data_IF_553002958914
#
_entry.id   IF_553002958914
#
_cell.length_a   1.000
_cell.length_b   1.000
_cell.length_c   1.000
_cell.angle_alpha   90.00
_cell.angle_beta   90.00
_cell.angle_gamma   90.00
#
_symmetry.space_group_name_H-M   'P 1'
#
loop_
_entity.id
_entity.type
_entity.pdbx_description
1 polymer ?
#
# COMPACT_ATOMS: atom_id res chain seq x y z
N UNK A 1 19.64 6.93 22.24
CA UNK A 1 21.09 6.42 21.47
C UNK A 1 21.29 7.98 20.62
N UNK A 2 22.38 8.13 20.16
CA UNK A 2 22.91 9.49 19.55
C UNK A 2 23.58 9.23 18.31
N UNK A 3 22.82 10.06 17.79
CA UNK A 3 23.16 10.63 16.34
C UNK A 3 24.36 11.24 15.97
N UNK A 4 25.98 10.77 15.61
CA UNK A 4 27.11 11.41 15.38
C UNK A 4 27.04 11.85 14.02
N UNK A 5 27.70 13.29 14.41
CA UNK A 5 28.06 14.33 12.87
C UNK A 5 29.14 13.56 11.74
N UNK A 6 28.75 14.01 10.69
CA UNK A 6 29.60 14.04 9.82
C UNK A 6 29.67 14.71 8.27
N UNK A 7 29.83 15.28 7.90
CA UNK A 7 31.11 16.25 7.78
C UNK A 7 31.31 17.08 6.02
N UNK A 8 30.96 18.23 6.11
CA UNK A 8 30.73 18.67 5.07
C UNK A 8 31.45 19.12 4.20
N UNK A 9 32.53 18.48 3.32
CA UNK A 9 33.60 18.81 2.41
C UNK A 9 32.90 19.69 0.87
N UNK A 10 33.21 20.81 1.11
CA UNK A 10 33.32 22.15 0.29
C UNK A 10 34.28 21.32 -1.19
N UNK A 11 33.85 21.53 -2.68
CA UNK A 11 34.50 21.35 -3.62
C UNK A 11 34.62 22.28 -4.86
N UNK A 12 35.71 22.71 -5.17
CA UNK A 12 35.30 24.14 -5.71
C UNK A 12 35.05 24.16 -7.19
N UNK A 13 34.93 25.22 -7.19
CA UNK A 13 34.19 25.53 -8.91
C UNK A 13 34.72 25.85 -9.91
N UNK A 14 35.25 25.25 -10.94
CA UNK A 14 35.99 26.01 -12.23
C UNK A 14 35.23 25.92 -13.07
N UNK A 15 34.67 26.94 -14.03
CA UNK A 15 33.79 27.43 -14.96
C UNK A 15 34.75 27.22 -16.36
N UNK A 16 34.23 26.52 -17.16
CA UNK A 16 34.32 26.69 -18.81
C UNK A 16 33.37 26.95 -19.48
N UNK A 17 32.67 27.84 -20.31
CA UNK A 17 32.02 27.82 -21.18
C UNK A 17 32.45 27.20 -23.10
N UNK A 18 31.52 26.28 -23.46
CA UNK A 18 31.33 26.41 -24.75
C UNK A 18 31.00 25.31 -25.74
N UNK A 19 29.12 25.80 -26.41
CA UNK A 19 28.71 25.80 -27.52
C UNK A 19 28.51 24.05 -28.03
N UNK A 20 27.93 23.52 -28.42
CA UNK A 20 27.35 22.75 -29.19
C UNK A 20 26.04 21.96 -29.24
N UNK A 21 25.30 22.14 -30.26
CA UNK A 21 23.93 21.14 -29.93
C UNK A 21 24.17 20.03 -31.29
N UNK A 22 23.64 19.42 -30.70
CA UNK A 22 23.17 17.96 -31.34
C UNK A 22 22.23 16.92 -30.57
N UNK A 23 21.00 16.37 -31.46
CA UNK A 23 20.01 15.58 -30.84
C UNK A 23 20.68 14.75 -30.28
N UNK A 24 19.99 14.28 -28.70
CA UNK A 24 20.04 13.46 -27.69
C UNK A 24 19.71 11.87 -28.19
N UNK A 25 20.85 10.92 -28.95
CA UNK A 25 20.96 9.94 -28.50
C UNK A 25 20.67 9.11 -28.12
N UNK A 26 19.49 8.52 -27.52
CA UNK A 26 18.70 7.91 -26.66
C UNK A 26 19.38 6.25 -26.83
N UNK A 27 20.50 5.99 -26.41
CA UNK A 27 20.91 4.37 -26.41
C UNK A 27 22.21 4.21 -25.35
N UNK A 28 22.60 5.22 -24.81
CA UNK A 28 24.18 4.44 -23.85
C UNK A 28 23.58 5.07 -22.28
N UNK A 29 22.88 3.87 -22.03
CA UNK A 29 23.03 3.54 -20.41
C UNK A 29 23.75 2.66 -19.49
N UNK A 30 23.50 1.31 -20.93
CA UNK A 30 24.21 0.36 -20.98
C UNK A 30 25.68 -0.14 -20.74
N UNK A 31 26.46 1.33 -20.53
CA UNK A 31 27.89 1.91 -20.38
C UNK A 31 28.46 1.49 -18.84
N UNK A 32 27.84 1.72 -17.98
CA UNK A 32 28.32 1.77 -16.20
C UNK A 32 28.20 -0.06 -15.97
N UNK A 33 27.48 -1.13 -16.61
CA UNK A 33 28.25 -2.14 -16.78
C UNK A 33 29.11 -2.78 -17.67
N UNK A 34 29.64 -2.34 -18.10
CA UNK A 34 30.62 -2.38 -19.31
C UNK A 34 32.23 -2.17 -18.40
N UNK A 35 32.40 -1.33 -16.86
CA UNK A 35 33.86 -1.15 -16.42
C UNK A 35 33.51 -2.09 -15.54
N UNK A 36 33.22 -3.43 -15.12
CA UNK A 36 32.94 -4.50 -14.12
C UNK A 36 33.98 -5.44 -15.61
N UNK A 37 34.53 -6.51 -14.73
CA UNK A 37 34.76 -7.77 -15.69
C UNK A 37 33.70 -8.37 -15.18
N UNK A 38 33.73 -9.61 -16.77
CA UNK A 38 32.39 -10.80 -16.87
C UNK A 38 33.17 -11.51 -15.75
N UNK A 39 32.07 -12.26 -14.90
CA UNK A 39 32.46 -13.87 -14.43
C UNK A 39 33.26 -14.50 -14.99
N UNK A 40 33.47 -15.10 -14.06
CA UNK A 40 34.54 -16.44 -14.69
C UNK A 40 34.34 -17.53 -15.49
N UNK A 41 34.35 -17.74 -16.84
CA UNK A 41 33.58 -18.80 -17.67
C UNK A 41 32.66 -17.68 -18.16
N UNK A 42 32.45 -16.32 -18.09
CA UNK A 42 31.51 -15.80 -19.08
C UNK A 42 32.34 -14.88 -20.34
N UNK A 43 31.48 -15.14 -21.41
CA UNK A 43 32.60 -14.48 -23.02
C UNK A 43 31.09 -13.77 -23.32
N UNK A 44 31.57 -12.26 -23.92
CA UNK A 44 30.70 -11.39 -24.94
C UNK A 44 30.69 -11.62 -26.08
N UNK A 45 30.07 -11.99 -27.05
CA UNK A 45 29.71 -11.86 -28.45
C UNK A 45 28.62 -11.35 -28.65
N UNK A 46 28.70 -11.36 -30.11
CA UNK A 46 27.93 -10.22 -31.48
C UNK A 46 27.39 -11.34 -32.32
N UNK A 47 25.98 -11.39 -32.72
CA UNK A 47 25.31 -11.66 -33.39
C UNK A 47 25.44 -11.16 -35.31
N UNK A 48 24.88 -11.84 -36.25
CA UNK A 48 25.09 -11.14 -37.30
C UNK A 48 24.58 -9.75 -37.74
N UNK A 49 23.40 -9.38 -36.75
CA UNK A 49 22.68 -8.26 -36.74
C UNK A 49 23.83 -6.94 -35.93
N UNK A 50 24.51 -7.70 -34.78
CA UNK A 50 25.75 -6.65 -34.26
C UNK A 50 25.18 -6.57 -32.61
N UNK A 51 24.28 -7.61 -32.42
CA UNK A 51 23.66 -7.36 -30.76
C UNK A 51 24.38 -8.17 -30.24
N UNK A 52 24.48 -7.68 -28.84
CA UNK A 52 25.50 -8.42 -28.24
C UNK A 52 24.64 -9.20 -27.24
N UNK A 53 25.44 -10.78 -27.09
CA UNK A 53 24.68 -11.77 -25.99
C UNK A 53 26.10 -12.43 -25.41
N UNK A 54 25.95 -12.89 -24.42
CA UNK A 54 27.08 -13.76 -23.47
C UNK A 54 26.74 -15.07 -23.60
N UNK A 55 27.72 -15.44 -22.93
CA UNK A 55 28.22 -17.37 -23.43
C UNK A 55 28.94 -17.90 -22.07
N UNK A 56 27.72 -18.16 -21.66
CA UNK A 56 27.97 -19.23 -20.32
C UNK A 56 29.19 -20.09 -20.15
N UNK A 57 30.14 -20.51 -20.38
CA UNK A 57 30.93 -21.78 -20.70
C UNK A 57 31.07 -22.40 -19.40
N UNK A 58 30.61 -22.57 -18.43
CA UNK A 58 30.13 -23.47 -17.06
C UNK A 58 28.70 -24.11 -17.92
N UNK A 59 27.58 -23.35 -17.58
CA UNK A 59 27.05 -24.15 -17.81
C UNK A 59 26.54 -24.63 -19.63
N UNK A 60 27.29 -24.34 -20.40
CA UNK A 60 27.16 -23.59 -21.71
C UNK A 60 25.91 -23.44 -22.57
N UNK A 61 25.56 -22.28 -21.90
CA UNK A 61 24.29 -21.32 -22.07
C UNK A 61 24.54 -20.13 -23.17
N UNK A 62 23.65 -19.45 -23.62
CA UNK A 62 23.89 -18.62 -24.28
C UNK A 62 22.51 -17.60 -23.96
N UNK A 63 22.63 -16.81 -23.70
CA UNK A 63 21.89 -15.47 -22.94
C UNK A 63 21.94 -13.90 -23.39
N UNK A 64 20.94 -13.09 -23.32
CA UNK A 64 20.49 -11.56 -23.73
C UNK A 64 21.13 -11.08 -22.79
N UNK A 65 21.02 -11.83 -21.24
CA UNK A 65 21.12 -10.53 -20.06
C UNK A 65 22.31 -10.74 -19.78
N UNK A 66 22.91 -9.52 -19.28
CA UNK A 66 24.64 -9.37 -19.33
C UNK A 66 24.45 -10.06 -17.67
N UNK A 67 25.45 -11.14 -17.28
CA UNK A 67 25.69 -11.76 -15.67
C UNK A 67 26.21 -10.20 -14.70
N UNK A 68 26.17 -9.21 -15.14
CA UNK A 68 26.53 -8.09 -14.19
C UNK A 68 25.53 -7.40 -14.19
N UNK A 69 24.33 -7.70 -14.88
CA UNK A 69 23.45 -6.73 -14.92
C UNK A 69 22.51 -6.88 -13.03
N UNK A 70 22.70 -8.44 -12.80
CA UNK A 70 22.60 -9.20 -11.61
C UNK A 70 22.38 -8.01 -10.59
N UNK A 71 23.86 -6.63 -10.47
CA UNK A 71 24.27 -6.27 -9.87
C UNK A 71 23.84 -4.99 -9.63
N UNK A 72 23.94 -4.71 -10.88
CA UNK A 72 23.90 -3.06 -11.36
C UNK A 72 22.15 -2.29 -12.08
N UNK A 73 21.58 -3.72 -11.72
CA UNK A 73 20.01 -3.19 -12.61
C UNK A 73 18.89 -3.92 -11.16
N UNK A 74 17.86 -3.02 -11.12
CA UNK A 74 16.74 -3.60 -10.01
C UNK A 74 16.29 -5.13 -10.20
N UNK A 75 16.41 -6.14 -9.21
CA UNK A 75 15.75 -7.35 -9.51
C UNK A 75 14.32 -7.15 -9.72
N UNK A 76 13.55 -6.03 -9.30
CA UNK A 76 12.02 -6.28 -9.24
C UNK A 76 11.34 -4.83 -9.86
N UNK A 77 10.41 -4.57 -10.32
CA UNK A 77 9.60 -3.61 -10.30
C UNK A 77 9.40 -2.42 -9.32
N UNK A 78 9.53 -2.98 -8.40
CA UNK A 78 9.40 -1.83 -7.13
C UNK A 78 10.39 -1.44 -6.65
N UNK A 79 11.88 -2.01 -7.07
CA UNK A 79 13.03 -1.24 -6.96
C UNK A 79 13.45 -0.57 -8.37
N UNK A 80 12.85 -0.31 -9.23
CA UNK A 80 12.86 0.64 -10.24
C UNK A 80 12.89 2.12 -9.48
N UNK A 81 14.25 2.75 -10.09
CA UNK A 81 13.99 4.33 -9.87
C UNK A 81 14.10 5.02 -11.60
N UNK A 82 13.30 6.09 -11.81
CA UNK A 82 13.29 7.18 -12.83
C UNK A 82 13.07 5.85 -14.57
N UNK A 83 13.81 5.83 -15.03
CA UNK A 83 13.71 4.98 -16.24
C UNK A 83 14.53 3.85 -16.37
N UNK A 84 15.08 3.50 -15.66
CA UNK A 84 15.25 2.03 -15.24
C UNK A 84 14.34 1.27 -15.28
N UNK A 85 14.30 -0.09 -15.90
CA UNK A 85 14.11 -1.28 -16.06
C UNK A 85 14.84 -2.50 -15.05
N UNK A 86 13.73 -3.54 -15.02
CA UNK A 86 14.01 -4.62 -14.02
C UNK A 86 14.83 -5.43 -14.91
N UNK A 87 15.87 -6.46 -13.97
CA UNK A 87 16.99 -7.37 -14.65
C UNK A 87 16.20 -8.49 -15.53
N UNK A 88 16.43 -8.30 -16.63
CA UNK A 88 15.89 -9.01 -18.16
C UNK A 88 14.95 -8.40 -18.58
N UNK A 89 14.48 -7.10 -18.27
CA UNK A 89 13.48 -6.07 -19.27
C UNK A 89 15.06 -5.43 -19.67
N UNK A 90 14.37 -5.42 -21.31
CA UNK A 90 14.80 -4.02 -22.32
C UNK A 90 14.26 -3.15 -23.44
N UNK A 91 14.64 -1.90 -23.32
CA UNK A 91 13.86 -1.29 -24.23
C UNK A 91 14.54 -1.16 -25.45
N UNK A 92 13.77 -1.61 -26.72
CA UNK A 92 14.13 -1.62 -27.90
C UNK A 92 13.61 -0.58 -29.02
N UNK A 93 14.01 -0.43 -29.34
CA UNK A 93 13.68 0.84 -30.25
C UNK A 93 13.49 0.34 -31.97
N UNK A 94 11.69 0.01 -32.72
CA UNK A 94 11.81 -0.53 -33.88
C UNK A 94 11.77 1.00 -34.75
N UNK A 95 12.06 1.34 -36.23
CA UNK A 95 11.49 2.40 -37.07
C UNK A 95 10.39 2.62 -37.39
N UNK A 96 9.36 1.47 -37.21
CA UNK A 96 7.61 1.65 -37.57
C UNK A 96 7.27 1.37 -36.29
N UNK A 97 7.14 0.63 -35.29
CA UNK A 97 6.88 0.81 -34.47
C UNK A 97 7.11 1.45 -33.04
N UNK A 98 7.98 1.91 -32.73
CA UNK A 98 8.76 3.03 -32.13
C UNK A 98 9.07 2.02 -30.53
N UNK A 99 9.04 3.09 -29.77
CA UNK A 99 9.89 2.49 -28.19
C UNK A 99 8.79 0.84 -27.86
N UNK A 100 9.49 -0.62 -27.82
CA UNK A 100 9.00 -1.47 -26.85
C UNK A 100 9.68 -1.96 -26.39
N UNK A 101 9.17 -3.15 -25.38
CA UNK A 101 9.69 -3.53 -24.50
C UNK A 101 9.80 -5.02 -24.43
N UNK A 102 11.13 -5.82 -24.44
CA UNK A 102 11.72 -6.97 -24.39
C UNK A 102 11.82 -7.74 -23.26
N UNK A 103 11.05 -9.12 -22.42
CA UNK A 103 11.45 -9.86 -21.54
C UNK A 103 12.04 -11.01 -21.91
N UNK A 104 13.73 -10.79 -21.86
CA UNK A 104 14.32 -12.08 -21.94
C UNK A 104 14.08 -13.26 -20.98
N UNK A 105 13.89 -13.09 -19.84
CA UNK A 105 13.28 -14.00 -19.07
C UNK A 105 11.74 -14.80 -19.28
N UNK A 106 10.86 -13.98 -19.46
CA UNK A 106 9.81 -14.48 -20.23
C UNK A 106 9.50 -15.25 -21.80
N UNK A 107 10.85 -14.40 -22.40
CA UNK A 107 10.71 -13.92 -23.80
C UNK A 107 9.43 -13.90 -24.56
N UNK A 108 8.92 -12.88 -23.81
CA UNK A 108 7.83 -11.99 -24.25
C UNK A 108 8.21 -10.51 -25.00
N UNK A 109 7.52 -9.59 -25.98
CA UNK A 109 7.91 -8.20 -26.10
C UNK A 109 6.32 -7.78 -26.34
N UNK A 110 6.34 -6.50 -25.57
CA UNK A 110 5.27 -5.56 -25.51
C UNK A 110 5.79 -4.41 -26.17
N UNK A 111 4.13 -3.37 -26.44
CA UNK A 111 4.32 -2.03 -26.50
C UNK A 111 4.20 -1.28 -25.35
N UNK A 112 3.39 -1.65 -24.52
CA UNK A 112 3.36 -0.97 -23.14
C UNK A 112 3.98 -1.02 -21.77
N UNK A 113 4.50 0.09 -21.36
CA UNK A 113 5.52 0.12 -20.86
C UNK A 113 5.21 -0.57 -19.20
N UNK A 114 6.11 -1.37 -18.97
CA UNK A 114 6.05 -2.90 -17.92
C UNK A 114 5.60 -2.21 -16.36
N UNK A 115 6.35 -1.14 -16.20
CA UNK A 115 6.47 -0.03 -15.31
C UNK A 115 5.35 0.60 -14.48
N UNK A 116 4.52 0.63 -16.01
CA UNK A 116 3.51 0.99 -16.21
C UNK A 116 2.41 0.39 -15.61
N UNK A 117 2.18 -1.19 -16.35
CA UNK A 117 1.56 -2.32 -16.38
C UNK A 117 1.45 -2.35 -15.06
N UNK A 118 2.74 -2.72 -14.20
CA UNK A 118 3.13 -2.87 -13.19
C UNK A 118 2.37 -1.62 -12.10
N UNK A 119 2.70 -1.01 -11.91
CA UNK A 119 1.79 0.33 -11.16
C UNK A 119 0.42 0.26 -11.21
N UNK A 120 -0.19 0.00 -12.37
CA UNK A 120 -1.79 0.19 -12.34
C UNK A 120 -1.98 -1.44 -12.14
N UNK A 121 -1.47 -2.77 -12.02
CA UNK A 121 -1.30 -3.93 -11.20
C UNK A 121 -1.97 -3.57 -10.07
N UNK A 122 -0.16 -2.99 -9.16
CA UNK A 122 -0.52 -2.37 -7.76
C UNK A 122 -1.88 -1.94 -7.32
N UNK A 123 -2.38 -1.05 -7.98
CA UNK A 123 -3.54 0.16 -8.06
C UNK A 123 -4.49 -0.66 -7.68
N UNK A 124 -4.75 -1.90 -8.63
CA UNK A 124 -5.70 -2.29 -8.80
C UNK A 124 -6.25 -3.26 -7.86
N UNK A 125 -4.88 -4.25 -7.16
CA UNK A 125 -5.05 -4.74 -5.90
C UNK A 125 -5.13 -4.13 -4.84
N UNK A 126 -5.01 -2.62 -4.68
CA UNK A 126 -5.18 -2.19 -3.47
C UNK A 126 -6.47 -1.73 -3.62
N UNK A 127 -7.52 -0.93 -4.66
CA UNK A 127 -8.90 -1.32 -4.83
C UNK A 127 -9.46 -2.67 -4.46
N UNK A 128 -9.43 -3.25 -4.67
CA UNK A 128 -9.76 -4.78 -4.56
C UNK A 128 -9.82 -4.91 -3.01
N UNK A 129 -8.53 -5.12 -2.52
CA UNK A 129 -8.33 -4.95 -0.92
C UNK A 129 -9.35 -4.28 -0.36
N UNK A 130 -9.36 -2.69 -0.44
CA UNK A 130 -9.95 -1.53 -0.08
C UNK A 130 -11.58 -1.85 0.49
N UNK A 131 -11.94 -2.72 -1.10
CA UNK A 131 -13.41 -3.27 -1.36
C UNK A 131 -13.88 -4.21 0.08
N UNK A 132 -12.92 -5.12 -0.01
CA UNK A 132 -12.56 -6.77 0.97
C UNK A 132 -12.81 -6.09 2.49
N UNK A 133 -11.77 -5.40 2.72
CA UNK A 133 -11.51 -4.49 3.74
C UNK A 133 -13.57 -3.74 4.82
N UNK A 134 -13.81 -2.94 3.60
CA UNK A 134 -14.49 -2.04 3.98
C UNK A 134 -16.20 -2.69 3.78
N UNK A 135 -16.24 -4.11 2.93
CA UNK A 135 -17.28 -5.43 3.22
C UNK A 135 -16.94 -5.75 5.06
N UNK A 136 -15.86 -5.97 5.13
CA UNK A 136 -15.31 -6.54 6.28
C UNK A 136 -15.78 -6.31 7.34
N UNK A 137 -15.46 -4.59 7.29
CA UNK A 137 -15.76 -3.34 8.74
C UNK A 137 -17.63 -3.68 8.74
N UNK A 138 -18.06 -3.48 7.72
CA UNK A 138 -19.74 -3.27 7.66
C UNK A 138 -19.84 -4.46 8.32
N UNK A 139 -19.85 -5.58 8.04
CA UNK A 139 -20.35 -7.12 8.54
C UNK A 139 -19.55 -7.24 9.94
N UNK A 140 -18.73 -6.46 10.58
CA UNK A 140 -18.47 -6.43 11.83
C UNK A 140 -19.36 -5.19 12.97
N UNK A 141 -19.55 -3.72 11.48
CA UNK A 141 -20.52 -3.01 12.61
C UNK A 141 -22.07 -3.73 12.41
N UNK A 142 -22.50 -4.71 11.60
CA UNK A 142 -23.56 -5.27 11.54
C UNK A 142 -23.94 -6.30 13.15
N UNK A 143 -22.55 -6.76 13.26
CA UNK A 143 -22.65 -7.96 14.20
C UNK A 143 -22.78 -7.38 15.67
N UNK A 144 -22.10 -6.05 15.76
CA UNK A 144 -21.51 -5.05 16.79
C UNK A 144 -22.91 -4.72 17.08
N UNK A 145 -23.97 -4.31 16.27
CA UNK A 145 -25.24 -4.03 16.45
C UNK A 145 -26.50 -5.00 16.77
N UNK A 146 -26.11 -6.11 16.52
CA UNK A 146 -26.76 -7.49 16.69
C UNK A 146 -26.74 -7.53 18.33
N UNK A 147 -25.48 -8.11 18.66
CA UNK A 147 -24.57 -7.88 20.11
C UNK A 147 -25.00 -7.08 21.02
N UNK A 148 -25.39 -5.05 20.61
CA UNK A 148 -25.89 -4.58 21.67
C UNK A 148 -27.36 -4.78 21.83
N UNK A 149 -28.02 -4.81 20.57
CA UNK A 149 -29.25 -5.36 20.83
C UNK A 149 -29.95 -6.49 21.48
N UNK A 150 -29.06 -7.97 21.85
CA UNK A 150 -29.03 -9.01 22.47
C UNK A 150 -28.31 -8.56 24.29
N UNK A 151 -27.62 -7.70 24.00
CA UNK A 151 -27.23 -7.03 25.65
C UNK A 151 -28.72 -6.30 26.08
N UNK A 152 -29.24 -5.26 25.43
CA UNK A 152 -30.01 -4.72 25.87
C UNK A 152 -31.41 -5.56 26.15
N UNK A 153 -31.30 -6.15 25.30
CA UNK A 153 -32.98 -8.10 25.64
C UNK A 153 -32.79 -8.27 26.70
N UNK A 154 -31.50 -9.04 27.14
CA UNK A 154 -30.79 -9.77 28.02
C UNK A 154 -30.69 -8.84 29.22
N UNK A 155 -30.52 -7.13 29.48
CA UNK A 155 -30.70 -6.28 30.30
C UNK A 155 -32.11 -6.33 30.84
N UNK A 156 -33.13 -6.18 30.34
CA UNK A 156 -34.47 -5.69 30.33
C UNK A 156 -35.29 -7.32 30.60
N UNK A 157 -34.59 -8.66 30.22
CA UNK A 157 -35.14 -9.66 30.89
C UNK A 157 -34.23 -10.37 32.22
N UNK A 158 -33.42 -9.22 32.48
CA UNK A 158 -33.07 -9.66 34.24
C UNK A 158 -33.58 -8.29 34.67
N UNK A 159 -34.00 -7.01 34.51
CA UNK A 159 -34.69 -6.40 35.12
C UNK A 159 -36.39 -6.53 35.38
N UNK A 160 -36.43 -7.47 34.39
CA UNK A 160 -38.22 -8.33 34.68
C UNK A 160 -37.96 -8.98 35.99
N UNK A 161 -37.06 -9.98 36.30
CA UNK A 161 -37.11 -10.65 37.07
C UNK A 161 -36.30 -10.09 38.59
N UNK A 162 -36.07 -9.11 38.29
CA UNK A 162 -35.84 -8.27 39.66
C UNK A 162 -36.55 -7.83 39.77
N UNK A 163 -37.76 -7.07 39.44
CA UNK A 163 -39.17 -6.82 39.47
C UNK A 163 -40.12 -7.79 40.17
N UNK A 164 -40.32 -8.43 39.22
CA UNK A 164 -40.59 -9.79 40.15
C UNK A 164 -40.58 -10.46 41.35
N UNK A 165 -39.34 -10.35 41.76
CA UNK A 165 -39.04 -11.13 42.77
C UNK A 165 -38.65 -9.68 43.69
N UNK A 166 -39.37 -8.81 43.75
CA UNK A 166 -39.49 -7.50 44.49
C UNK A 166 -40.82 -7.64 44.78
N UNK A 167 -41.89 -7.79 43.65
CA UNK A 167 -43.15 -7.98 44.13
C UNK A 167 -43.88 -9.03 45.08
N UNK A 168 -42.77 -10.20 44.60
CA UNK A 168 -43.55 -11.21 45.86
C UNK A 168 -42.99 -10.77 46.79
N UNK A 169 -41.66 -10.24 47.09
CA UNK A 169 -41.52 -9.76 48.61
C UNK A 169 -41.73 -8.85 49.19
N UNK A 170 -42.82 -7.95 48.12
CA UNK A 170 -43.43 -6.63 48.91
C UNK A 170 -44.94 -7.50 49.44
N UNK A 171 -45.36 -8.68 48.73
CA UNK A 171 -46.88 -9.41 49.04
C UNK A 171 -46.82 -9.89 49.97
N UNK A 172 -45.82 -10.83 50.53
CA UNK A 172 -45.17 -11.10 51.51
C UNK A 172 -45.41 -10.58 53.27
N UNK A 173 -45.19 -9.54 53.33
CA UNK A 173 -44.63 -8.22 53.47
C UNK A 173 -45.90 -7.40 54.27
N UNK A 174 -46.95 -7.48 53.34
CA UNK A 174 -48.53 -6.91 53.40
C UNK A 174 -49.55 -7.69 54.15
N UNK A 175 -49.25 -9.10 54.58
CA UNK A 175 -50.25 -9.90 54.67
C UNK A 175 -49.73 -10.93 55.51
N UNK A 176 -49.57 -10.54 56.66
CA UNK A 176 -49.54 -11.10 58.23
C UNK A 176 -51.22 -11.95 58.52
N UNK A 177 -51.39 -12.88 57.62
CA UNK A 177 -52.61 -13.76 57.87
C UNK A 177 -52.43 -15.42 57.27
N UNK A 178 -52.17 -15.82 57.69
CA UNK A 178 -52.57 -17.21 57.88
C UNK A 178 -51.79 -18.23 56.37
N UNK A 179 -51.01 -18.89 56.32
CA UNK A 179 -50.55 -20.03 55.84
C UNK A 179 -51.15 -20.39 54.61
N UNK A 180 -50.34 -19.77 53.26
CA UNK A 180 -50.69 -20.81 51.87
C UNK A 180 -49.38 -21.26 51.45
N UNK A 181 -48.72 -22.32 51.68
CA UNK A 181 -47.76 -22.56 51.13
C UNK A 181 -47.84 -23.56 49.70
N UNK A 182 -47.75 -22.31 48.49
CA UNK A 182 -47.51 -22.31 47.41
C UNK A 182 -46.65 -21.14 46.26
N UNK A 183 -45.47 -20.81 47.08
CA UNK A 183 -44.18 -20.76 45.77
C UNK A 183 -43.96 -22.05 45.75
N UNK A 184 -44.19 -21.82 43.99
CA UNK A 184 -43.93 -23.02 43.38
C UNK A 184 -42.57 -22.65 42.64
N UNK A 185 -41.36 -21.61 43.67
CA UNK A 185 -40.24 -21.50 43.42
C UNK A 185 -39.52 -21.60 44.37
N UNK A 186 -38.42 -22.24 44.82
CA UNK A 186 -37.34 -22.19 45.69
C UNK A 186 -36.48 -20.82 45.51
N UNK A 187 -36.53 -20.33 46.97
CA UNK A 187 -35.74 -18.93 46.91
C UNK A 187 -34.28 -19.25 46.48
N UNK A 188 -33.70 -19.97 46.76
CA UNK A 188 -32.55 -20.87 46.33
C UNK A 188 -32.14 -20.50 44.52
N UNK A 189 -33.21 -21.45 44.00
CA UNK A 189 -33.22 -20.98 42.79
C UNK A 189 -33.76 -19.70 42.41
N UNK A 190 -34.58 -18.73 42.74
CA UNK A 190 -34.35 -17.49 42.11
C UNK A 190 -33.15 -16.57 42.54
N UNK A 191 -32.43 -17.01 42.80
CA UNK A 191 -31.37 -15.98 43.62
C UNK A 191 -30.16 -17.00 42.31
N UNK A 192 -30.12 -18.14 42.15
CA UNK A 192 -29.09 -18.57 41.13
C UNK A 192 -29.37 -18.37 39.41
N UNK A 193 -31.06 -17.64 39.37
CA UNK A 193 -31.09 -17.46 37.98
C UNK A 193 -30.67 -15.96 37.96
N UNK A 194 -31.05 -15.36 39.05
CA UNK A 194 -30.90 -13.99 38.71
C UNK A 194 -28.77 -13.69 38.95
N UNK A 195 -28.31 -14.56 39.37
CA UNK A 195 -26.90 -14.66 39.44
C UNK A 195 -26.51 -15.21 38.09
N UNK A 196 -27.34 -16.19 37.31
CA UNK A 196 -26.57 -16.64 36.17
C UNK A 196 -27.11 -15.35 34.55
N UNK A 197 -28.02 -14.80 35.15
CA UNK A 197 -28.58 -13.49 34.09
C UNK A 197 -27.26 -12.50 34.32
N UNK A 198 -27.24 -12.32 35.43
CA UNK A 198 -26.03 -11.06 36.01
C UNK A 198 -24.49 -11.19 35.30
N UNK A 199 -24.30 -12.38 35.49
CA UNK A 199 -23.15 -13.24 34.57
C UNK A 199 -22.86 -13.52 33.04
N UNK A 200 -24.04 -13.42 32.51
CA UNK A 200 -24.29 -13.11 31.37
C UNK A 200 -24.12 -11.87 30.43
N UNK A 201 -24.82 -10.95 31.49
CA UNK A 201 -24.60 -9.64 31.41
C UNK A 201 -23.04 -8.94 31.14
N UNK A 202 -22.77 -9.42 32.78
CA UNK A 202 -21.38 -9.08 32.24
C UNK A 202 -20.00 -9.37 31.33
N UNK A 203 -20.95 -11.05 30.93
CA UNK A 203 -20.51 -11.46 29.59
C UNK A 203 -20.81 -10.50 28.47
N UNK A 204 -21.48 -10.45 27.77
CA UNK A 204 -22.13 -9.58 26.75
C UNK A 204 -21.14 -8.21 27.06
N UNK A 205 -21.04 -7.48 28.14
CA UNK A 205 -20.59 -6.29 28.28
C UNK A 205 -19.19 -6.49 28.19
N UNK A 206 -18.47 -7.20 28.42
CA UNK A 206 -17.11 -7.66 28.12
C UNK A 206 -16.78 -7.83 26.17
N UNK A 207 -17.72 -8.06 26.22
CA UNK A 207 -17.59 -8.66 24.41
C UNK A 207 -17.84 -7.08 23.42
N UNK A 208 -18.83 -6.79 23.84
CA UNK A 208 -19.35 -5.00 23.61
C UNK A 208 -18.04 -4.32 23.56
N UNK A 209 -17.63 -4.14 24.89
CA UNK A 209 -16.24 -3.64 25.08
C UNK A 209 -14.99 -3.76 23.68
N UNK A 210 -14.68 -5.26 23.92
CA UNK A 210 -13.57 -5.81 22.92
C UNK A 210 -13.64 -5.50 21.49
N UNK A 211 -15.49 -5.76 21.04
CA UNK A 211 -15.66 -5.37 19.79
C UNK A 211 -15.66 -4.37 19.14
N UNK A 212 -16.09 -2.91 20.25
CA UNK A 212 -15.91 -1.99 19.74
C UNK A 212 -14.11 -1.68 19.80
N UNK A 213 -13.04 -2.03 20.58
CA UNK A 213 -11.64 -1.56 20.04
C UNK A 213 -11.37 -1.95 18.96
N UNK A 214 -11.97 -3.33 18.63
CA UNK A 214 -11.28 -4.19 17.39
C UNK A 214 -12.09 -3.13 15.84
N UNK A 215 -13.11 -2.55 16.05
CA UNK A 215 -13.62 -1.60 15.71
C UNK A 215 -13.19 -0.72 15.25
N UNK A 216 -12.69 -0.10 16.38
CA UNK A 216 -11.58 1.20 16.06
C UNK A 216 -10.58 1.03 15.35
N UNK A 217 -9.33 -0.31 15.69
CA UNK A 217 -8.55 -0.77 14.77
C UNK A 217 -9.03 -0.78 13.16
N UNK A 218 -9.92 -1.57 12.88
CA UNK A 218 -10.50 -1.67 11.62
C UNK A 218 -10.68 -0.42 10.61
N UNK A 219 -11.42 0.60 11.49
CA UNK A 219 -11.78 1.59 10.58
C UNK A 219 -10.39 2.72 10.36
N UNK A 220 -9.62 2.90 11.63
CA UNK A 220 -8.18 3.06 11.40
C UNK A 220 -7.40 2.71 9.85
N UNK A 221 -7.87 1.12 10.11
CA UNK A 221 -6.87 0.03 8.92
C UNK A 221 -7.45 1.00 7.58
N UNK A 222 -8.55 1.10 7.45
CA UNK A 222 -9.41 1.38 6.74
C UNK A 222 -8.97 2.70 6.02
N UNK A 223 -9.11 3.50 7.22
CA UNK A 223 -8.76 4.64 6.66
C UNK A 223 -7.15 5.25 6.04
N UNK A 224 -6.69 4.35 6.64
CA UNK A 224 -4.92 3.93 6.00
C UNK A 224 -4.73 3.34 4.71
N UNK A 225 -5.46 2.73 4.57
CA UNK A 225 -5.76 2.08 3.08
C UNK A 225 -5.93 3.24 1.96
N UNK A 226 -7.10 4.18 2.16
CA UNK A 226 -7.81 5.08 1.39
C UNK A 226 -6.79 6.38 1.31
N UNK A 227 -5.87 6.43 2.28
CA UNK A 227 -4.66 7.33 2.41
C UNK A 227 -3.98 7.36 1.50
N UNK A 228 -3.61 5.69 1.16
CA UNK A 228 -2.42 4.76 0.71
C UNK A 228 -3.03 5.20 -1.00
N UNK A 229 -4.14 4.64 -1.37
CA UNK A 229 -5.64 4.89 -2.83
C UNK A 229 -5.29 6.55 -3.03
N UNK A 230 -5.46 7.12 -2.42
CA UNK A 230 -5.30 8.51 -2.67
C UNK A 230 -3.62 9.18 -2.97
N UNK A 231 -3.10 8.49 -2.42
CA UNK A 231 -1.67 8.73 -2.64
C UNK A 231 -1.17 8.00 -4.30
N UNK A 232 -1.60 7.24 -3.86
CA UNK A 232 -0.65 6.59 -5.50
C UNK A 232 -2.09 6.80 -6.77
N UNK A 233 -3.30 7.51 -6.46
CA UNK A 233 -4.42 8.46 -7.52
C UNK A 233 -3.59 9.51 -7.69
N UNK A 234 -3.09 10.24 -6.12
CA UNK A 234 -2.61 11.24 -6.81
C UNK A 234 -0.99 11.56 -7.12
N UNK A 235 -0.53 10.52 -7.67
CA UNK A 235 0.94 10.56 -7.98
C UNK A 235 0.78 10.18 -9.79
N UNK A 236 -0.23 9.81 -10.25
CA UNK A 236 -0.29 9.67 -11.79
C UNK A 236 -0.44 11.18 -12.57
N UNK A 237 -0.18 12.52 -11.52
CA UNK A 237 0.36 13.90 -12.26
C UNK A 237 1.83 14.27 -12.19
N UNK A 238 2.74 13.82 -12.83
CA UNK A 238 4.23 14.10 -12.32
C UNK A 238 4.41 15.35 -12.63
N UNK A 239 3.54 16.42 -12.31
CA UNK A 239 3.57 17.56 -12.10
C UNK A 239 2.55 17.71 -10.70
N UNK A 240 2.66 18.26 -9.69
CA UNK A 240 1.79 19.25 -8.74
C UNK A 240 1.94 20.07 -9.75
N UNK A 241 0.21 20.89 -9.56
CA UNK A 241 0.03 22.01 -10.39
C UNK A 241 0.46 23.29 -9.67
N UNK A 242 1.46 23.15 -8.79
CA UNK A 242 1.92 24.06 -8.04
C UNK A 242 3.23 24.16 -8.48
N UNK A 243 3.85 23.27 -9.09
CA UNK A 243 5.08 22.60 -9.83
C UNK A 243 4.91 23.20 -11.16
N UNK A 244 3.75 22.59 -11.81
CA UNK A 244 3.55 23.36 -13.22
C UNK A 244 3.52 24.87 -13.24
N UNK A 245 2.81 25.13 -12.61
CA UNK A 245 2.56 26.62 -12.14
C UNK A 245 4.04 27.50 -12.02
N UNK A 246 5.26 27.17 -11.17
CA UNK A 246 6.20 27.22 -11.25
C UNK A 246 7.16 27.22 -12.64
N UNK A 247 7.21 26.27 -13.17
CA UNK A 247 7.92 25.80 -14.61
C UNK A 247 7.35 26.83 -15.84
N UNK A 248 5.88 27.09 -15.55
CA UNK A 248 5.22 27.49 -16.54
C UNK A 248 5.64 29.43 -15.80
N UNK A 249 5.86 30.00 -15.02
CA UNK A 249 6.17 31.33 -14.46
C UNK A 249 7.79 31.57 -14.62
N UNK A 250 8.94 30.60 -14.84
CA UNK A 250 10.01 30.39 -15.15
C UNK A 250 10.03 30.62 -16.49
N UNK A 251 9.37 29.93 -17.47
CA UNK A 251 9.20 29.84 -18.87
C UNK A 251 8.81 31.32 -19.34
N UNK A 252 7.85 31.58 -18.63
CA UNK A 252 7.36 33.15 -18.99
C UNK A 252 8.67 34.77 -18.44
N UNK A 253 9.20 33.93 -17.55
CA UNK A 253 10.43 35.09 -16.94
C UNK A 253 11.67 34.93 -18.37
N UNK A 254 11.43 33.47 -18.85
CA UNK A 254 12.87 33.36 -19.65
C UNK A 254 12.41 34.39 -20.93
N UNK A 255 11.11 33.98 -21.51
CA UNK A 255 10.91 34.70 -22.77
C UNK A 255 10.61 35.81 -22.28
N UNK A 256 10.46 36.86 -21.19
CA UNK A 256 10.52 38.03 -21.17
C UNK A 256 11.53 38.78 -21.17
N UNK A 257 13.20 37.78 -20.88
CA UNK A 257 14.37 37.82 -20.87
C UNK A 257 14.89 37.94 -22.60
N UNK A 258 14.37 36.97 -23.32
CA UNK A 258 14.98 36.66 -24.88
C UNK A 258 14.16 38.10 -25.29
N UNK A 259 12.79 38.25 -24.89
CA UNK A 259 12.26 39.47 -25.91
C UNK A 259 13.03 40.74 -25.50
N UNK A 260 13.37 41.30 -24.45
CA UNK A 260 14.23 42.34 -24.06
C UNK A 260 15.33 42.48 -24.29
N UNK A 261 16.22 41.52 -24.25
CA UNK A 261 17.26 41.32 -25.50
C UNK A 261 17.43 41.95 -26.83
N UNK A 262 16.32 41.93 -27.72
CA UNK A 262 16.31 41.75 -29.36
C UNK A 262 16.09 43.31 -29.13
N UNK A 263 15.36 44.02 -28.53
CA UNK A 263 15.50 45.49 -28.35
C UNK A 263 16.42 46.36 -27.84
N UNK A 264 17.29 45.88 -27.48
CA UNK A 264 18.53 46.71 -27.20
C UNK A 264 19.63 46.68 -27.54
N UNK A 265 19.61 47.21 -29.47
CA UNK A 265 20.52 47.24 -30.20
C UNK A 265 20.10 48.10 -31.12
#
# INVERSE_FOLDING_TARGET
>A
MPWLSGGRRRRQQQVAAGQGGGPPAGGQRGRESSELPLPAGWEEARDFDGRVFYIDHNTRQTSWIDPRDRITKPLTFADCVGDELPLGWETVYDQQIGVYYMDHINQLTQIEDPREQWRREQERMLKEYLIVAQEALNAKKEIYQIKQQRFELAQEEYQQLHKMCEDDSRSYASSFSGFSTNTKYDPYQIKAEIASRRDRLSRLKRELAQMKQELQYKEKGVETLQEIDRKMSSAHTNYRLDEAQAIMSELRTIKKAICTVKYAK
#
